data_IF_400793295222
#
_entry.id   IF_400793295222
#
_cell.length_a   1.000
_cell.length_b   1.000
_cell.length_c   1.000
_cell.angle_alpha   90.00
_cell.angle_beta   90.00
_cell.angle_gamma   90.00
#
_symmetry.space_group_name_H-M   'P 1'
#
loop_
_entity.id
_entity.type
_entity.pdbx_description
1 polymer ?
#
# COMPACT_ATOMS: atom_id res chain seq x y z
N UNK A 1 0.01 14.12 17.45
CA UNK A 1 -0.09 13.30 16.41
C UNK A 1 1.39 12.06 16.12
N UNK A 2 2.61 12.04 17.06
CA UNK A 2 3.53 11.04 17.71
C UNK A 2 3.31 10.58 18.80
N UNK A 3 2.86 11.01 19.88
CA UNK A 3 3.13 10.85 21.62
C UNK A 3 2.84 9.39 21.71
N UNK A 4 1.78 8.87 21.08
CA UNK A 4 1.48 7.32 21.35
C UNK A 4 2.60 6.23 20.52
N UNK A 5 3.22 7.20 19.90
CA UNK A 5 4.74 6.36 18.92
C UNK A 5 6.26 6.34 19.95
N UNK A 6 5.62 7.55 20.77
CA UNK A 6 6.96 8.04 21.45
C UNK A 6 7.99 9.08 20.53
N UNK A 7 7.95 9.46 19.52
CA UNK A 7 8.46 9.73 18.83
C UNK A 7 8.31 11.39 18.17
N UNK A 8 9.49 12.26 17.83
CA UNK A 8 9.37 13.46 17.79
C UNK A 8 8.94 13.62 16.24
N UNK A 9 9.09 13.16 15.00
CA UNK A 9 8.72 12.92 13.53
C UNK A 9 7.80 11.51 13.28
N UNK A 10 7.63 11.41 11.95
CA UNK A 10 7.27 10.02 11.42
C UNK A 10 7.99 10.49 9.78
N UNK A 11 8.58 9.58 9.42
CA UNK A 11 9.02 9.48 8.12
C UNK A 11 7.81 9.89 6.47
N UNK A 12 6.85 8.97 7.30
CA UNK A 12 5.75 9.13 6.39
C UNK A 12 3.97 9.18 7.00
N UNK A 13 3.55 9.81 6.99
CA UNK A 13 1.86 10.07 7.07
C UNK A 13 1.24 10.12 5.92
N UNK A 14 0.08 9.29 6.61
CA UNK A 14 -1.03 9.01 5.13
C UNK A 14 -2.11 8.87 5.51
N UNK A 15 -2.69 9.88 4.18
CA UNK A 15 -4.43 10.34 4.42
C UNK A 15 -4.66 8.80 4.09
N UNK A 16 -5.43 8.08 5.13
CA UNK A 16 -5.74 6.67 5.22
C UNK A 16 -6.67 6.15 3.73
N UNK A 17 -7.85 7.10 3.84
CA UNK A 17 -8.82 6.48 2.80
C UNK A 17 -9.33 7.93 2.35
N UNK A 18 -9.82 8.01 0.84
CA UNK A 18 -10.09 9.09 0.14
C UNK A 18 -11.86 9.51 0.82
N UNK A 19 -12.42 9.93 2.10
CA UNK A 19 -13.45 9.75 2.69
C UNK A 19 -13.31 9.87 4.11
N UNK A 20 -14.50 10.75 4.26
CA UNK A 20 -14.45 11.43 5.74
C UNK A 20 -15.59 10.88 6.90
N UNK A 21 -15.44 10.44 7.89
CA UNK A 21 -16.48 9.93 8.80
C UNK A 21 -17.07 11.29 9.82
N UNK A 22 -18.03 11.83 10.27
CA UNK A 22 -18.63 12.23 11.48
C UNK A 22 -17.43 11.83 13.02
N UNK A 23 -16.97 12.88 13.54
CA UNK A 23 -16.42 12.46 14.43
C UNK A 23 -16.76 11.82 15.74
N UNK A 24 -16.70 10.49 15.94
CA UNK A 24 -16.83 9.67 16.86
C UNK A 24 -15.84 8.75 16.96
N UNK A 25 -16.01 8.33 17.85
CA UNK A 25 -15.39 6.95 18.64
C UNK A 25 -14.98 5.92 17.57
N UNK A 26 -13.30 5.41 17.42
CA UNK A 26 -13.47 4.43 16.04
C UNK A 26 -14.48 3.27 16.29
N UNK A 27 -14.76 3.07 14.77
CA UNK A 27 -15.56 1.78 14.74
C UNK A 27 -15.25 1.52 13.46
N UNK A 28 -15.63 -0.04 13.15
CA UNK A 28 -15.00 -1.05 11.92
C UNK A 28 -15.75 -2.19 11.98
N UNK A 29 -16.91 -2.17 10.65
CA UNK A 29 -17.14 -0.95 9.80
C UNK A 29 -17.80 0.26 9.94
N UNK A 30 -17.49 0.92 9.32
CA UNK A 30 -17.78 2.38 9.10
C UNK A 30 -19.56 2.25 9.19
N UNK A 31 -20.44 2.71 9.80
CA UNK A 31 -21.92 3.21 9.43
C UNK A 31 -22.23 3.63 8.22
N UNK A 32 -22.90 4.00 7.19
CA UNK A 32 -22.89 4.26 5.96
C UNK A 32 -23.70 6.19 5.96
N UNK A 33 -24.14 6.14 7.82
CA UNK A 33 -25.20 7.09 8.08
C UNK A 33 -23.67 8.35 8.86
N UNK A 34 -22.60 7.47 8.76
CA UNK A 34 -21.38 8.50 9.71
C UNK A 34 -20.67 9.01 8.14
N UNK A 35 -20.90 8.65 7.35
CA UNK A 35 -20.05 9.14 5.98
C UNK A 35 -20.26 10.16 5.55
N UNK A 36 -19.41 11.37 5.57
CA UNK A 36 -19.30 12.70 5.24
C UNK A 36 -18.49 12.63 4.28
N UNK A 37 -18.84 13.88 3.03
CA UNK A 37 -17.66 14.47 2.14
C UNK A 37 -16.59 15.08 2.24
N UNK A 38 -16.09 14.41 1.88
CA UNK A 38 -14.62 15.00 2.23
C UNK A 38 -14.08 16.04 1.67
N UNK A 39 -13.60 16.96 2.45
CA UNK A 39 -12.78 18.27 2.10
C UNK A 39 -11.17 17.68 1.87
N UNK A 40 -11.41 16.97 0.24
CA UNK A 40 -9.55 17.01 0.52
C UNK A 40 -9.07 18.37 0.26
N UNK A 41 -9.14 19.65 0.02
CA UNK A 41 -8.29 20.55 -0.38
C UNK A 41 -7.79 20.39 1.19
N UNK A 42 -8.71 21.07 2.46
CA UNK A 42 -8.44 21.47 3.43
C UNK A 42 -7.72 20.38 4.40
N UNK A 43 -8.07 19.03 4.22
CA UNK A 43 -7.13 17.57 4.74
C UNK A 43 -5.46 17.82 3.80
N UNK A 44 -5.44 17.71 2.48
CA UNK A 44 -4.37 18.26 2.31
C UNK A 44 -3.48 19.16 2.59
N UNK A 45 -4.21 20.47 2.72
CA UNK A 45 -3.48 21.58 2.99
C UNK A 45 -2.60 21.29 4.55
N UNK A 46 -3.54 20.71 5.49
CA UNK A 46 -3.11 20.40 6.86
C UNK A 46 -1.97 19.44 6.82
N UNK A 47 -2.08 18.65 6.34
CA UNK A 47 -1.17 17.63 5.53
C UNK A 47 0.16 17.75 5.57
N UNK A 48 0.28 19.17 4.44
CA UNK A 48 1.14 20.22 3.90
C UNK A 48 2.01 20.60 4.75
N UNK A 49 1.33 21.62 6.23
CA UNK A 49 1.41 21.99 7.39
C UNK A 49 2.26 20.94 8.27
N UNK A 50 2.25 19.71 8.39
CA UNK A 50 2.57 18.69 9.20
C UNK A 50 3.91 18.26 8.73
N UNK A 51 4.29 18.85 7.17
CA UNK A 51 5.40 18.36 6.30
C UNK A 51 5.95 19.78 6.93
N UNK A 52 5.73 20.81 6.61
CA UNK A 52 6.45 22.48 7.21
C UNK A 52 6.50 21.78 8.49
N UNK A 53 6.14 21.88 9.60
CA UNK A 53 6.69 21.64 11.01
C UNK A 53 7.29 20.80 10.91
N UNK A 54 7.90 20.09 10.31
CA UNK A 54 8.71 19.25 10.21
C UNK A 54 7.87 17.50 11.22
N UNK A 55 6.87 17.71 11.26
CA UNK A 55 5.91 16.49 12.38
C UNK A 55 6.37 15.24 11.26
N UNK A 56 6.09 15.44 9.98
CA UNK A 56 6.21 14.45 8.81
C UNK A 56 7.10 14.75 8.11
N UNK A 57 8.28 13.80 7.53
CA UNK A 57 8.81 14.08 6.70
C UNK A 57 8.33 13.68 5.69
N UNK A 58 7.71 13.35 4.74
CA UNK A 58 6.95 12.67 3.75
C UNK A 58 5.44 12.87 3.93
N UNK A 59 4.62 13.27 3.56
CA UNK A 59 3.05 13.46 3.41
C UNK A 59 2.93 12.43 1.85
N UNK A 60 1.91 11.38 2.14
CA UNK A 60 0.95 10.61 1.19
C UNK A 60 -0.23 10.09 1.23
N UNK A 61 -0.61 9.19 0.79
CA UNK A 61 -2.37 8.60 0.81
C UNK A 61 -2.34 7.70 0.68
N UNK A 62 -3.40 6.84 0.93
CA UNK A 62 -3.81 5.11 0.85
C UNK A 62 -5.30 4.80 0.26
N UNK A 63 -5.20 3.82 -0.15
CA UNK A 63 -6.63 3.85 -0.91
C UNK A 63 -7.36 4.84 -1.95
N UNK A 64 -6.08 5.72 -2.50
CA UNK A 64 -6.71 6.55 -3.88
C UNK A 64 -6.62 6.07 -5.16
N UNK A 65 -7.49 6.07 -5.83
CA UNK A 65 -8.00 5.91 -7.23
C UNK A 65 -6.99 6.92 -8.39
N UNK A 66 -6.87 6.47 -9.01
CA UNK A 66 -6.09 7.64 -10.42
C UNK A 66 -7.04 8.81 -10.82
N UNK A 67 -8.23 8.54 -10.90
CA UNK A 67 -8.98 10.03 -10.28
C UNK A 67 -8.96 10.42 -9.09
N UNK A 68 -8.88 10.07 -7.72
CA UNK A 68 -8.44 10.74 -6.68
C UNK A 68 -7.08 11.49 -6.86
N UNK A 69 -5.95 10.46 -7.22
CA UNK A 69 -4.84 11.03 -7.50
C UNK A 69 -4.76 12.33 -8.42
N UNK A 70 -5.80 12.66 -9.67
CA UNK A 70 -5.48 13.75 -10.02
C UNK A 70 -6.35 14.90 -9.50
N UNK A 71 -7.55 14.64 -8.77
CA UNK A 71 -8.29 15.71 -8.07
C UNK A 71 -7.00 16.07 -6.75
N UNK A 72 -6.47 15.64 -6.29
CA UNK A 72 -5.15 15.48 -5.47
C UNK A 72 -4.19 16.75 -5.74
N UNK A 73 -3.54 16.07 -7.08
CA UNK A 73 -2.16 16.68 -7.79
C UNK A 73 -2.60 18.06 -8.32
N UNK A 74 -4.00 18.39 -8.42
CA UNK A 74 -4.75 19.65 -9.22
C UNK A 74 -4.37 20.65 -7.97
N UNK A 75 -4.78 20.12 -6.76
CA UNK A 75 -4.82 21.45 -5.60
C UNK A 75 -3.94 21.19 -4.74
N UNK A 76 -2.93 20.59 -4.85
CA UNK A 76 -1.17 20.12 -3.68
C UNK A 76 -0.24 21.30 -4.28
N UNK A 77 0.26 21.68 -3.03
CA UNK A 77 1.42 22.50 -3.38
C UNK A 77 2.44 21.80 -3.45
N UNK A 78 2.59 20.23 -2.86
CA UNK A 78 3.24 19.51 -1.73
C UNK A 78 2.73 18.30 -2.81
N UNK A 79 2.79 17.18 -3.63
CA UNK A 79 2.35 16.18 -3.99
C UNK A 79 2.91 15.32 -2.92
N UNK A 80 1.59 14.48 -3.49
CA UNK A 80 1.98 12.86 -2.70
C UNK A 80 3.16 11.98 -2.95
N UNK A 81 3.83 12.45 -2.05
CA UNK A 81 5.40 11.35 -2.12
C UNK A 81 4.92 9.61 -2.24
N UNK A 82 3.74 9.41 -1.69
CA UNK A 82 3.52 7.89 -1.91
C UNK A 82 1.93 7.61 -1.64
N UNK A 83 1.71 6.80 -2.83
CA UNK A 83 -0.02 5.78 -2.69
C UNK A 83 0.12 4.43 -2.05
N UNK A 84 -0.13 4.07 -1.24
CA UNK A 84 -0.35 2.70 -0.48
C UNK A 84 -1.59 2.32 -0.85
N UNK A 85 -1.36 1.19 -1.49
CA UNK A 85 -2.77 0.66 -1.83
C UNK A 85 -2.58 -0.86 -2.04
N UNK A 86 -4.11 -1.86 -2.06
CA UNK A 86 -3.93 -3.24 -1.93
C UNK A 86 -2.88 -3.52 -3.18
N UNK A 87 -1.87 -4.31 -3.39
CA UNK A 87 -1.20 -4.94 -4.81
C UNK A 87 -0.67 -5.82 -4.30
N UNK A 88 -1.06 -7.11 -5.52
CA UNK A 88 -0.38 -8.50 -5.26
C UNK A 88 -0.95 -9.19 -6.47
N UNK A 89 -0.34 -10.24 -6.74
CA UNK A 89 -0.35 -11.13 -8.41
C UNK A 89 -1.87 -11.15 -8.49
N UNK A 90 -2.78 -11.45 -8.17
CA UNK A 90 -4.30 -11.18 -7.83
C UNK A 90 -5.06 -9.66 -8.69
N UNK A 91 -4.11 -8.81 -7.45
CA UNK A 91 -4.88 -7.51 -8.11
C UNK A 91 -3.84 -6.89 -8.10
N UNK A 92 -3.09 -6.54 -9.42
CA UNK A 92 -2.02 -5.72 -9.81
C UNK A 92 -1.89 -4.67 -10.38
N UNK A 93 -2.76 -4.06 -10.30
CA UNK A 93 -3.28 -2.42 -10.47
C UNK A 93 -1.99 -1.85 -11.41
N UNK A 94 -1.80 -2.38 -12.46
CA UNK A 94 -1.20 -1.92 -13.42
C UNK A 94 -1.33 -0.50 -14.14
N UNK A 95 -2.39 -0.27 -14.08
CA UNK A 95 -2.76 0.89 -14.75
C UNK A 95 -2.75 2.34 -13.70
N UNK A 96 -3.07 2.28 -12.31
CA UNK A 96 -2.43 3.00 -11.22
C UNK A 96 -0.57 3.02 -11.05
N UNK A 97 0.02 1.93 -11.33
CA UNK A 97 1.19 2.03 -10.94
C UNK A 97 2.14 2.66 -12.18
N UNK A 98 1.65 2.63 -13.25
CA UNK A 98 1.94 3.51 -14.39
C UNK A 98 2.06 4.70 -14.11
N UNK A 99 0.82 5.29 -13.74
CA UNK A 99 0.37 6.75 -13.45
C UNK A 99 1.10 7.29 -12.54
N UNK A 100 1.16 6.54 -11.07
CA UNK A 100 1.93 6.96 -9.90
C UNK A 100 3.53 7.06 -10.36
N UNK A 101 4.22 6.39 -11.00
CA UNK A 101 5.69 6.32 -11.94
C UNK A 101 5.51 7.82 -12.38
N UNK A 102 4.68 7.71 -13.72
CA UNK A 102 4.59 9.41 -14.33
C UNK A 102 4.54 10.15 -13.65
N UNK A 103 4.17 10.15 -12.33
CA UNK A 103 3.65 11.73 -11.52
C UNK A 103 4.83 11.94 -10.55
N UNK A 104 5.89 10.52 -10.37
CA UNK A 104 6.38 10.62 -9.21
C UNK A 104 6.40 10.23 -7.94
N UNK A 105 5.02 9.67 -8.02
CA UNK A 105 4.83 9.18 -6.64
C UNK A 105 4.50 7.93 -6.51
N UNK A 106 5.18 7.40 -5.34
CA UNK A 106 6.12 5.56 -4.87
C UNK A 106 4.83 4.62 -4.87
N UNK A 107 4.72 4.13 -5.41
CA UNK A 107 3.61 2.72 -4.33
C UNK A 107 3.80 2.01 -3.58
N UNK A 108 2.94 1.73 -2.56
CA UNK A 108 3.63 0.63 -1.92
C UNK A 108 2.45 -0.37 -1.49
N UNK A 109 2.77 -1.52 -1.28
CA UNK A 109 1.89 -2.54 -1.44
C UNK A 109 1.58 -2.96 0.30
N UNK A 110 0.19 -2.79 0.48
CA UNK A 110 -0.79 -3.51 1.46
C UNK A 110 -1.57 -4.97 1.24
N UNK A 111 -1.28 -5.85 2.02
CA UNK A 111 -2.15 -6.86 1.99
C UNK A 111 -1.05 -8.04 0.17
N UNK A 112 0.37 -7.78 -0.13
CA UNK A 112 1.24 -8.43 -0.86
C UNK A 112 0.91 -10.04 -0.61
N UNK A 113 0.41 -10.64 0.13
CA UNK A 113 0.25 -12.17 -0.09
C UNK A 113 -0.91 -12.18 0.51
N UNK A 114 -1.81 -11.34 -0.41
CA UNK A 114 -3.55 -11.90 -0.66
C UNK A 114 -4.19 -11.09 0.63
N UNK A 115 -5.05 -10.50 -0.10
CA UNK A 115 -6.00 -10.00 1.48
C UNK A 115 -6.62 -11.35 2.39
N UNK A 116 -7.00 -11.42 3.60
CA UNK A 116 -7.63 -11.99 4.20
C UNK A 116 -9.13 -11.65 4.08
N UNK A 117 -9.61 -12.38 3.21
CA UNK A 117 -10.84 -12.17 2.91
C UNK A 117 -11.61 -12.37 3.80
N UNK A 118 -12.63 -11.63 4.94
CA UNK A 118 -13.30 -11.85 6.05
C UNK A 118 -14.20 -12.60 5.87
N UNK A 119 -14.38 -12.64 4.30
CA UNK A 119 -15.76 -13.46 4.25
C UNK A 119 -15.51 -14.83 3.02
N UNK A 120 -14.37 -14.80 2.35
CA UNK A 120 -13.71 -15.78 2.02
C UNK A 120 -12.66 -17.01 2.19
N UNK A 121 -12.23 -18.40 2.56
CA UNK A 121 -11.30 -18.93 2.73
C UNK A 121 -10.49 -19.19 1.68
N UNK A 122 -10.84 -18.75 0.40
CA UNK A 122 -9.69 -19.01 -0.49
C UNK A 122 -9.13 -17.42 -0.60
N UNK A 123 -7.55 -17.91 -0.46
CA UNK A 123 -6.71 -16.90 -0.85
C UNK A 123 -6.30 -16.81 -2.34
N UNK A 124 -6.30 -16.07 -3.03
CA UNK A 124 -5.99 -16.10 -4.75
C UNK A 124 -4.84 -16.07 -4.75
N UNK A 125 -3.93 -15.79 -3.59
CA UNK A 125 -2.11 -15.83 -4.33
C UNK A 125 -1.76 -16.89 -3.80
N UNK A 126 -1.85 -17.37 -2.24
CA UNK A 126 -1.12 -18.45 -1.51
C UNK A 126 -1.63 -19.96 -2.33
N UNK A 127 -3.05 -19.68 -2.74
CA UNK A 127 -3.59 -21.11 -2.92
C UNK A 127 -3.31 -21.41 -4.71
N UNK A 128 -2.88 -20.49 -5.80
CA UNK A 128 -2.69 -20.19 -6.84
C UNK A 128 -1.97 -21.31 -7.28
N UNK A 129 -2.38 -21.87 -8.09
CA UNK A 129 -1.42 -23.04 -8.78
C UNK A 129 -0.15 -22.57 -9.70
N UNK A 130 -0.41 -21.52 -10.50
CA UNK A 130 0.40 -20.54 -11.21
C UNK A 130 1.80 -20.29 -10.36
N UNK A 131 1.38 -19.47 -9.33
CA UNK A 131 2.40 -19.27 -8.82
C UNK A 131 3.03 -20.02 -8.14
N UNK A 132 2.25 -21.23 -7.69
CA UNK A 132 3.07 -22.55 -7.34
C UNK A 132 3.95 -23.05 -8.12
N UNK A 133 3.49 -23.70 -9.19
CA UNK A 133 4.56 -24.03 -10.00
C UNK A 133 5.78 -22.58 -10.39
N UNK A 134 5.42 -21.23 -10.35
CA UNK A 134 6.60 -20.68 -10.22
C UNK A 134 7.95 -21.18 -9.27
N UNK A 135 7.04 -21.29 -7.95
CA UNK A 135 7.53 -21.32 -6.54
C UNK A 135 8.39 -22.53 -6.51
N UNK A 136 7.95 -24.00 -7.18
CA UNK A 136 8.42 -25.03 -7.52
C UNK A 136 9.93 -25.08 -8.23
N UNK A 137 9.42 -24.29 -9.64
CA UNK A 137 10.95 -24.28 -10.34
C UNK A 137 11.88 -23.03 -10.11
N UNK A 138 11.57 -22.56 -9.15
CA UNK A 138 12.71 -21.56 -8.33
C UNK A 138 13.29 -21.40 -7.37
N UNK A 139 12.77 -22.80 -6.74
CA UNK A 139 13.29 -23.30 -5.47
C UNK A 139 12.91 -22.56 -4.21
N UNK A 140 11.50 -21.88 -4.32
CA UNK A 140 10.99 -20.71 -3.43
C UNK A 140 9.68 -20.89 -2.52
N UNK A 141 9.45 -20.25 -1.91
CA UNK A 141 7.74 -20.18 -1.71
C UNK A 141 6.68 -19.11 -2.40
N UNK A 142 5.50 -19.56 -2.41
CA UNK A 142 4.90 -18.74 -3.27
C UNK A 142 5.06 -16.88 -2.37
N UNK A 143 4.89 -17.04 -0.94
CA UNK A 143 5.26 -15.66 -0.76
C UNK A 143 6.29 -15.13 -1.35
N UNK A 144 7.37 -15.72 -1.30
CA UNK A 144 8.44 -15.00 -1.94
C UNK A 144 8.73 -14.59 -3.44
N UNK A 145 7.90 -15.25 -3.96
CA UNK A 145 7.34 -15.27 -5.63
C UNK A 145 6.34 -14.02 -5.09
N UNK A 146 5.68 -13.97 -4.82
CA UNK A 146 4.47 -13.12 -4.60
C UNK A 146 5.28 -11.14 -4.67
N UNK A 147 6.35 -11.40 -3.40
CA UNK A 147 6.63 -10.04 -2.72
C UNK A 147 8.05 -9.85 -4.05
N UNK A 148 8.46 -10.84 -4.21
CA UNK A 148 9.47 -10.67 -5.70
C UNK A 148 8.88 -9.53 -6.82
N UNK A 149 7.91 -10.25 -7.35
CA UNK A 149 6.82 -9.65 -8.02
C UNK A 149 6.90 -8.42 -7.87
N UNK A 150 6.06 -7.89 -6.64
CA UNK A 150 5.64 -6.60 -5.96
C UNK A 150 7.55 -5.63 -6.15
N UNK A 151 8.43 -6.19 -5.89
CA UNK A 151 10.05 -5.57 -5.91
C UNK A 151 9.85 -5.51 -7.54
N UNK A 152 9.79 -6.07 -8.44
CA UNK A 152 10.06 -5.70 -9.77
C UNK A 152 9.33 -5.33 -10.36
N UNK A 153 7.82 -4.99 -9.99
CA UNK A 153 7.11 -3.64 -10.41
C UNK A 153 7.43 -1.97 -9.99
N UNK A 154 8.85 -2.03 -9.12
CA UNK A 154 9.16 -0.92 -8.19
C UNK A 154 8.42 -0.52 -7.33
N UNK A 155 7.48 -0.97 -6.84
CA UNK A 155 6.58 -0.90 -5.62
C UNK A 155 7.55 -1.32 -4.39
N UNK A 156 6.93 -0.91 -3.02
CA UNK A 156 7.64 -1.41 -2.27
C UNK A 156 6.56 -1.90 -1.48
N UNK A 157 6.64 -2.93 0.14
CA UNK A 157 5.65 -3.56 0.58
C UNK A 157 5.68 -3.89 1.83
N UNK A 158 4.49 -4.23 2.45
CA UNK A 158 4.52 -4.05 4.25
C UNK A 158 4.00 -5.78 4.09
N UNK A 159 4.86 -6.75 4.48
CA UNK A 159 4.33 -7.94 4.47
C UNK A 159 4.22 -8.31 5.92
N UNK A 160 2.97 -8.92 6.88
CA UNK A 160 2.93 -8.93 8.20
C UNK A 160 2.94 -9.85 8.47
N UNK A 161 3.93 -10.20 9.68
CA UNK A 161 3.99 -11.71 9.71
C UNK A 161 3.99 -11.39 11.62
N UNK A 162 3.89 -12.55 12.25
CA UNK A 162 4.21 -12.68 13.69
C UNK A 162 5.16 -13.93 13.79
N UNK A 163 5.55 -14.48 12.58
CA UNK A 163 6.54 -15.43 12.98
C UNK A 163 7.84 -15.33 12.56
N UNK A 164 8.76 -15.82 13.51
CA UNK A 164 9.83 -15.39 13.11
C UNK A 164 10.64 -15.77 11.48
N UNK A 165 10.36 -17.12 11.37
CA UNK A 165 10.58 -17.65 10.54
C UNK A 165 10.05 -17.24 9.04
N UNK A 166 8.65 -16.68 8.96
CA UNK A 166 8.46 -16.10 7.89
C UNK A 166 8.50 -14.51 7.64
N UNK A 167 8.85 -13.85 8.66
CA UNK A 167 9.95 -13.35 8.57
C UNK A 167 11.15 -12.81 8.24
N UNK A 168 12.05 -13.62 8.07
CA UNK A 168 13.51 -13.78 7.76
C UNK A 168 13.22 -14.26 6.35
N UNK A 169 12.75 -15.18 6.07
CA UNK A 169 11.59 -15.82 4.44
C UNK A 169 11.08 -14.06 3.48
N UNK A 170 10.60 -13.35 4.25
CA UNK A 170 9.64 -12.33 3.66
C UNK A 170 11.58 -11.55 3.20
N UNK A 171 12.30 -11.28 3.70
CA UNK A 171 13.62 -10.41 3.19
C UNK A 171 14.04 -11.46 2.17
N UNK A 172 14.19 -12.56 2.28
CA UNK A 172 15.08 -13.61 1.00
C UNK A 172 14.45 -13.34 -0.36
N UNK A 173 14.11 -12.15 -0.61
CA UNK A 173 13.80 -11.84 -2.65
C UNK A 173 14.63 -11.04 -2.96
N UNK A 174 15.76 -10.72 -2.69
CA UNK A 174 16.81 -9.44 -3.39
C UNK A 174 18.00 -10.57 -3.68
N UNK A 175 18.25 -11.15 -3.44
CA UNK A 175 19.44 -12.23 -4.48
C UNK A 175 19.32 -13.48 -5.34
N UNK A 176 18.32 -13.17 -6.00
CA UNK A 176 17.35 -14.10 -7.24
C UNK A 176 16.55 -13.32 -7.52
N UNK A 177 16.14 -13.47 -8.88
CA UNK A 177 15.24 -12.77 -9.91
C UNK A 177 14.19 -13.94 -10.22
N UNK A 178 13.58 -13.33 -10.99
CA UNK A 178 12.31 -14.32 -11.94
C UNK A 178 12.69 -13.41 -13.07
N UNK A 179 12.36 -14.43 -13.66
CA UNK A 179 12.41 -14.95 -15.55
C UNK A 179 11.58 -13.75 -16.11
N UNK A 180 11.78 -13.95 -17.39
CA UNK A 180 10.39 -13.17 -18.15
C UNK A 180 9.35 -14.07 -18.31
N UNK A 181 9.55 -15.40 -18.36
CA UNK A 181 8.29 -16.20 -18.32
C UNK A 181 7.52 -16.64 -17.09
N UNK A 182 8.22 -16.20 -15.89
CA UNK A 182 7.56 -15.72 -14.75
C UNK A 182 6.78 -14.51 -14.56
N UNK A 183 7.04 -13.36 -15.02
CA UNK A 183 6.34 -12.24 -14.88
C UNK A 183 4.76 -12.02 -15.81
N UNK A 184 4.05 -12.45 -15.35
CA UNK A 184 2.71 -12.17 -15.31
C UNK A 184 2.06 -11.31 -15.87
#
# INVERSE_FOLDING_TARGET
>A
MPRNLQMEYVDLYLVHWPMSVKPSKPHFPMKREDIVQMDLKGVWQAMEECHRLGLAKMIGVSNFTTKKLQELLAIAEIPPAVNQVELNPAWQQKKLIEFCKEKGIHVTAYSPLGGQSRTSKINAVLQSEILKEIAEARGKSIAQISLRWIFEQGASMVAKSMKKERLQENLEIFDWELTDEDRF
#
